data_IF_286572540636
#
_entry.id   IF_286572540636
#
_cell.length_a   1.000
_cell.length_b   1.000
_cell.length_c   1.000
_cell.angle_alpha   90.00
_cell.angle_beta   90.00
_cell.angle_gamma   90.00
#
_symmetry.space_group_name_H-M   'P 1'
#
loop_
_entity.id
_entity.type
_entity.pdbx_description
1 polymer ?
#
# COMPACT_ATOMS: atom_id res chain seq x y z
N UNK A 1 -17.46 17.77 0.41
CA UNK A 1 -16.44 17.22 -0.28
C UNK A 1 -14.63 17.98 -0.11
N UNK A 2 -15.00 19.05 0.73
CA UNK A 2 -13.44 19.80 -0.15
C UNK A 2 -12.92 19.69 1.10
N UNK A 3 -12.73 19.68 2.42
CA UNK A 3 -12.18 19.56 3.32
C UNK A 3 -10.95 18.65 3.86
N UNK A 4 -10.95 17.11 2.80
CA UNK A 4 -9.87 16.17 3.38
C UNK A 4 -9.18 16.43 2.30
N UNK A 5 -8.97 17.61 0.86
CA UNK A 5 -7.88 17.79 0.10
C UNK A 5 -7.14 18.81 0.68
N UNK A 6 -7.68 19.78 1.73
CA UNK A 6 -6.21 20.65 2.65
C UNK A 6 -5.77 20.07 3.22
N UNK A 7 -5.34 19.32 4.31
CA UNK A 7 -5.06 18.60 4.94
C UNK A 7 -3.70 17.34 4.05
N UNK A 8 -4.53 16.88 3.04
CA UNK A 8 -3.76 16.54 2.19
C UNK A 8 -2.46 16.94 1.64
N UNK A 9 -3.20 18.42 0.73
CA UNK A 9 -2.20 19.44 0.09
C UNK A 9 -1.35 20.61 1.16
N UNK A 10 -1.90 20.30 2.57
CA UNK A 10 -0.80 20.68 3.78
C UNK A 10 0.57 20.16 3.60
N UNK A 11 0.20 18.33 3.59
CA UNK A 11 1.36 17.53 3.79
C UNK A 11 2.16 17.72 2.82
N UNK A 12 1.23 17.70 1.03
CA UNK A 12 2.06 17.92 0.16
C UNK A 12 3.28 19.06 0.18
N UNK A 13 3.66 19.70 0.72
CA UNK A 13 3.98 21.09 0.76
C UNK A 13 5.25 21.12 2.17
N UNK A 14 5.13 20.30 2.71
CA UNK A 14 6.57 20.33 3.58
C UNK A 14 7.45 19.91 2.96
N UNK A 15 8.51 20.51 2.80
CA UNK A 15 10.47 19.79 2.04
C UNK A 15 10.75 19.17 3.68
N UNK A 16 11.79 18.15 3.67
CA UNK A 16 12.32 16.94 2.90
C UNK A 16 13.08 16.84 3.50
N UNK A 17 13.69 16.94 4.85
CA UNK A 17 14.85 16.59 5.49
C UNK A 17 14.28 15.59 6.51
N UNK A 18 13.02 15.19 6.99
CA UNK A 18 12.43 14.25 7.68
C UNK A 18 11.81 13.03 7.56
N UNK A 19 11.30 12.69 5.69
CA UNK A 19 11.10 11.67 5.96
C UNK A 19 11.87 10.45 6.37
N UNK A 20 11.29 9.78 7.19
CA UNK A 20 12.11 8.38 7.20
C UNK A 20 11.74 7.02 6.41
N UNK A 21 10.40 7.21 5.33
CA UNK A 21 10.53 6.19 4.32
C UNK A 21 11.76 6.06 3.57
N UNK A 22 11.98 7.65 2.46
CA UNK A 22 13.32 7.79 2.33
C UNK A 22 14.59 7.19 3.01
N UNK A 23 14.71 7.64 4.14
CA UNK A 23 15.91 6.85 5.64
C UNK A 23 16.24 5.78 5.03
N UNK A 24 15.06 4.80 5.79
CA UNK A 24 14.96 3.60 5.62
C UNK A 24 15.36 2.63 4.13
N UNK A 25 14.87 3.17 3.02
CA UNK A 25 14.83 2.95 2.34
C UNK A 25 16.26 2.61 1.48
N UNK A 26 17.04 4.19 2.02
CA UNK A 26 18.25 4.34 1.48
C UNK A 26 19.19 3.75 2.62
N UNK A 27 18.61 2.53 3.61
CA UNK A 27 19.82 1.89 4.04
C UNK A 27 19.90 0.39 3.90
N UNK A 28 21.39 0.82 3.82
CA UNK A 28 21.85 -0.88 2.90
C UNK A 28 21.38 -2.01 3.33
N UNK A 29 21.32 -1.92 4.78
CA UNK A 29 20.47 -3.30 5.32
C UNK A 29 19.12 -3.57 4.74
N UNK A 30 18.00 -2.86 4.93
CA UNK A 30 16.70 -2.57 4.19
C UNK A 30 17.04 -3.16 2.83
N UNK A 31 18.04 -2.35 2.11
CA UNK A 31 17.90 -2.96 0.85
C UNK A 31 18.64 -4.42 0.34
N UNK A 32 19.53 -4.46 1.12
CA UNK A 32 20.35 -5.99 1.28
C UNK A 32 18.95 -7.01 1.53
N UNK A 33 18.28 -6.81 2.36
CA UNK A 33 16.88 -7.46 2.80
C UNK A 33 15.99 -7.78 1.40
N UNK A 34 15.28 -6.22 1.01
CA UNK A 34 14.72 -6.44 0.02
C UNK A 34 14.93 -7.08 -1.48
N UNK A 35 16.79 -7.04 -1.81
CA UNK A 35 17.14 -7.92 -2.95
C UNK A 35 17.29 -9.28 -2.78
N UNK A 36 17.03 -9.81 -1.45
CA UNK A 36 17.16 -11.04 -1.42
C UNK A 36 15.61 -11.76 -1.47
N UNK A 37 14.63 -11.42 -1.06
CA UNK A 37 13.18 -11.41 -1.11
C UNK A 37 12.93 -11.15 -2.68
N UNK A 38 13.40 -10.17 -3.23
CA UNK A 38 13.19 -10.02 -4.93
C UNK A 38 13.75 -11.32 -5.58
N UNK A 39 14.75 -11.54 -5.57
CA UNK A 39 15.75 -12.51 -5.98
C UNK A 39 14.89 -14.21 -5.57
N UNK A 40 14.56 -14.37 -4.42
CA UNK A 40 13.49 -15.33 -3.92
C UNK A 40 11.98 -15.63 -4.60
N UNK A 41 11.73 -14.51 -4.79
CA UNK A 41 10.17 -14.11 -5.66
C UNK A 41 10.58 -14.45 -6.99
N UNK A 42 11.36 -13.75 -7.47
CA UNK A 42 11.39 -14.20 -8.98
C UNK A 42 11.72 -15.46 -9.44
N UNK A 43 13.04 -16.35 -8.55
CA UNK A 43 13.29 -17.69 -8.81
C UNK A 43 11.57 -18.31 -8.74
N UNK A 44 10.83 -18.17 -7.99
CA UNK A 44 9.24 -19.04 -7.44
C UNK A 44 8.33 -18.51 -8.68
N UNK A 45 8.33 -17.24 -8.83
CA UNK A 45 7.69 -16.61 -9.95
C UNK A 45 7.89 -17.17 -11.62
N UNK A 46 9.44 -17.35 -11.88
CA UNK A 46 9.78 -17.95 -13.02
C UNK A 46 9.31 -19.28 -13.38
N UNK A 47 9.53 -20.15 -12.01
CA UNK A 47 8.85 -21.59 -12.37
C UNK A 47 7.82 -21.97 -12.55
N UNK A 48 7.00 -20.97 -12.06
CA UNK A 48 5.25 -20.62 -12.15
C UNK A 48 4.95 -20.61 -13.25
N UNK A 49 5.33 -19.41 -14.35
CA UNK A 49 5.26 -18.42 -15.47
C UNK A 49 5.72 -19.85 -16.24
N UNK A 50 6.89 -20.63 -16.28
CA UNK A 50 6.91 -21.60 -16.99
C UNK A 50 5.94 -22.79 -17.12
N UNK A 51 5.09 -22.74 -16.08
CA UNK A 51 3.87 -23.93 -15.72
C UNK A 51 2.52 -23.49 -16.66
N UNK A 52 2.33 -21.45 -17.13
CA UNK A 52 1.08 -21.62 -17.59
C UNK A 52 1.55 -21.22 -19.52
N UNK A 53 0.71 -21.13 -19.84
CA UNK A 53 0.59 -20.73 -21.47
C UNK A 53 0.80 -19.21 -21.47
N UNK A 54 -0.42 -18.58 -20.42
CA UNK A 54 -0.74 -17.21 -20.80
C UNK A 54 0.13 -16.81 -19.93
N UNK A 55 0.36 -15.12 -19.89
CA UNK A 55 0.95 -14.22 -19.37
C UNK A 55 -0.01 -14.06 -17.78
N UNK A 56 0.80 -14.12 -16.34
CA UNK A 56 -0.38 -14.07 -14.70
C UNK A 56 0.59 -13.28 -14.95
N UNK A 57 -0.64 -11.99 -14.31
CA UNK A 57 -0.27 -10.56 -13.88
C UNK A 57 -0.99 -10.79 -12.49
N UNK A 58 -0.13 -10.16 -11.48
CA UNK A 58 -0.42 -10.48 -9.96
C UNK A 58 -0.40 -8.75 -9.32
N UNK A 59 -1.85 -8.50 -8.61
CA UNK A 59 -2.20 -7.29 -8.02
C UNK A 59 -2.36 -7.51 -7.18
N UNK A 60 -1.82 -6.65 -5.80
CA UNK A 60 -1.29 -6.56 -4.36
C UNK A 60 -2.47 -5.73 -3.68
N UNK A 61 -3.53 -5.50 -2.48
CA UNK A 61 -4.12 -4.46 -1.65
C UNK A 61 -3.46 -5.42 -0.56
N UNK A 62 -2.77 -4.03 -0.12
CA UNK A 62 -2.38 -4.30 1.25
C UNK A 62 -3.40 -3.93 2.14
N UNK A 63 -3.88 -4.66 3.29
CA UNK A 63 -5.09 -3.96 3.98
C UNK A 63 -4.87 -3.64 5.68
N UNK A 64 -4.30 -2.81 6.40
CA UNK A 64 -4.03 -2.51 7.52
C UNK A 64 -4.92 -2.39 8.62
N UNK A 65 -4.65 -2.65 9.79
CA UNK A 65 -5.68 -2.72 11.09
C UNK A 65 -5.16 -1.39 11.87
N UNK A 66 -6.20 -0.58 11.60
CA UNK A 66 -5.52 1.22 12.69
C UNK A 66 -6.04 1.11 13.83
N UNK A 67 -6.07 -0.07 14.39
CA UNK A 67 -6.68 -0.04 15.92
C UNK A 67 -5.37 0.28 16.53
N UNK A 68 -6.13 0.42 18.06
CA UNK A 68 -5.29 1.18 18.97
C UNK A 68 -4.32 0.14 19.84
N UNK A 69 -4.29 -1.21 19.25
CA UNK A 69 -3.97 -2.56 19.88
C UNK A 69 -2.38 -3.14 19.29
N UNK A 70 -2.58 -1.97 17.76
CA UNK A 70 -1.31 -2.08 16.51
C UNK A 70 -0.69 -1.11 17.41
N UNK A 71 -0.75 -0.11 17.54
CA UNK A 71 0.30 1.10 18.32
C UNK A 71 1.76 0.72 19.09
N UNK A 72 1.81 -0.59 19.48
CA UNK A 72 2.61 -0.88 19.98
C UNK A 72 3.88 -1.69 19.33
N UNK A 73 2.93 -1.81 18.15
CA UNK A 73 4.17 -2.40 16.87
C UNK A 73 4.34 -1.69 15.57
N UNK A 74 3.79 -0.28 15.87
CA UNK A 74 3.88 0.38 15.11
C UNK A 74 5.19 0.85 14.47
N UNK A 75 6.56 0.74 14.63
CA UNK A 75 7.86 0.41 14.34
C UNK A 75 8.03 -0.28 13.18
N UNK A 76 7.87 -1.53 13.84
CA UNK A 76 7.45 -2.89 12.96
C UNK A 76 6.94 -3.33 11.95
N UNK A 77 5.52 -2.43 11.60
CA UNK A 77 4.56 -2.54 11.09
C UNK A 77 5.15 -1.43 10.07
N UNK A 78 5.57 -0.29 10.26
CA UNK A 78 6.31 0.78 9.13
C UNK A 78 7.87 0.00 8.50
N UNK A 79 8.06 -0.71 9.04
CA UNK A 79 9.51 -1.26 8.57
C UNK A 79 9.47 -2.24 7.68
N UNK A 80 8.08 -3.37 8.14
CA UNK A 80 7.40 -4.52 6.93
C UNK A 80 6.77 -3.67 5.77
N UNK A 81 5.91 -2.59 6.36
CA UNK A 81 5.42 -1.85 5.07
C UNK A 81 6.43 -1.48 4.12
N UNK A 82 7.56 -1.18 4.66
CA UNK A 82 8.90 -0.05 3.54
C UNK A 82 9.11 -1.46 2.75
N UNK A 83 9.84 -2.30 3.32
CA UNK A 83 10.18 -3.91 2.61
C UNK A 83 9.39 -4.11 1.53
N UNK A 84 7.77 -4.30 2.30
CA UNK A 84 6.99 -5.28 1.15
C UNK A 84 6.53 -4.10 -0.28
N UNK A 85 6.44 -3.06 0.55
CA UNK A 85 5.93 -1.78 -0.90
C UNK A 85 7.27 -1.70 -1.84
N UNK A 86 8.74 -1.72 -1.01
CA UNK A 86 10.06 -1.68 -2.30
C UNK A 86 10.08 -2.70 -2.60
N UNK A 87 9.74 -3.84 -2.16
CA UNK A 87 9.74 -5.56 -2.68
C UNK A 87 9.04 -5.10 -3.87
N UNK A 88 7.93 -4.99 -3.80
CA UNK A 88 6.42 -5.24 -4.57
C UNK A 88 6.75 -3.95 -6.01
N UNK A 89 7.11 -3.10 -5.68
CA UNK A 89 7.59 -2.14 -6.57
C UNK A 89 8.93 -2.43 -7.45
N UNK A 90 10.13 -3.35 -6.60
CA UNK A 90 11.38 -3.67 -7.57
C UNK A 90 10.65 -4.64 -8.54
N UNK A 91 9.86 -5.54 -8.11
CA UNK A 91 9.12 -6.34 -8.54
C UNK A 91 7.88 -6.20 -9.84
N UNK A 92 8.00 -4.66 -10.42
CA UNK A 92 6.90 -4.14 -10.93
C UNK A 92 5.73 -4.48 -10.54
N UNK A 93 4.79 -5.11 -9.81
CA UNK A 93 3.87 -5.28 -8.88
C UNK A 93 2.96 -3.90 -9.06
N UNK A 94 1.79 -4.10 -9.36
CA UNK A 94 0.71 -3.13 -9.08
C UNK A 94 0.44 -3.45 -7.65
N UNK A 95 0.22 -2.59 -6.48
CA UNK A 95 -0.28 -2.11 -5.20
C UNK A 95 -0.79 -1.19 -4.86
N UNK A 96 -1.98 -1.54 -4.25
CA UNK A 96 -2.67 -0.45 -3.66
C UNK A 96 -2.61 -0.91 -2.21
N UNK A 97 -2.93 0.27 -0.91
CA UNK A 97 -2.73 0.28 0.21
C UNK A 97 -4.01 0.99 0.61
N UNK A 98 -4.27 0.29 1.68
CA UNK A 98 -5.72 0.59 2.39
C UNK A 98 -5.66 0.44 4.63
N UNK A 99 -6.00 1.22 4.73
CA UNK A 99 -6.32 1.07 6.18
C UNK A 99 -8.19 1.25 6.86
N UNK A 100 -8.17 0.15 7.44
CA UNK A 100 -9.29 0.40 8.27
C UNK A 100 -9.61 0.37 9.82
N UNK A 101 -10.56 0.67 10.42
CA UNK A 101 -10.46 1.26 11.73
C UNK A 101 -11.93 1.14 12.02
N UNK A 102 -12.42 2.42 12.58
CA UNK A 102 -13.71 1.97 13.49
C UNK A 102 -15.11 1.91 12.30
N UNK A 103 -16.59 1.49 12.25
CA UNK A 103 -17.27 1.73 11.41
C UNK A 103 -17.30 3.05 10.51
N UNK A 104 -17.05 4.42 11.29
CA UNK A 104 -17.46 5.42 10.67
C UNK A 104 -16.60 5.90 9.51
N UNK A 105 -17.37 6.46 8.21
CA UNK A 105 -17.19 7.13 7.09
C UNK A 105 -15.17 7.71 7.59
N UNK A 106 -14.79 7.42 6.61
CA UNK A 106 -12.97 8.13 7.39
C UNK A 106 -12.31 7.07 7.71
N UNK A 107 -12.66 6.04 8.21
CA UNK A 107 -11.54 4.63 8.80
C UNK A 107 -11.54 3.72 8.06
N UNK A 108 -11.76 4.05 6.62
CA UNK A 108 -11.84 2.81 5.81
C UNK A 108 -11.05 3.64 4.70
N UNK A 109 -9.92 3.72 4.30
CA UNK A 109 -9.04 4.62 3.92
C UNK A 109 -8.39 4.02 2.54
N UNK A 110 -8.07 4.31 1.15
CA UNK A 110 -7.13 4.03 0.44
C UNK A 110 -6.31 4.89 0.93
N UNK A 111 -4.97 4.53 0.96
CA UNK A 111 -3.91 5.43 1.54
C UNK A 111 -3.41 5.42 -0.24
N UNK A 112 -3.20 4.76 -0.76
CA UNK A 112 -2.36 4.47 -2.30
C UNK A 112 -3.20 3.47 -2.93
N UNK A 113 -3.85 4.15 -4.01
CA UNK A 113 -4.58 2.98 -5.03
C UNK A 113 -3.58 3.26 -5.95
N UNK A 114 -3.80 1.76 -6.89
CA UNK A 114 -2.68 1.05 -7.30
C UNK A 114 -1.87 1.81 -8.61
N UNK A 115 -2.99 2.58 -9.39
CA UNK A 115 -1.85 3.61 -10.52
C UNK A 115 -1.68 4.85 -9.79
N UNK A 116 -1.44 4.88 -8.97
CA UNK A 116 -0.40 6.01 -8.13
C UNK A 116 0.71 5.27 -7.79
N UNK A 117 2.47 5.89 -8.36
CA UNK A 117 2.78 5.53 -8.76
C UNK A 117 4.06 5.66 -7.20
N UNK A 118 4.79 4.91 -6.79
CA UNK A 118 5.21 4.38 -5.19
C UNK A 118 6.56 5.93 -5.26
N UNK A 119 6.54 6.41 -4.60
CA UNK A 119 7.72 7.91 -4.36
C UNK A 119 7.81 7.52 -3.02
N UNK A 120 9.02 8.00 -2.83
CA UNK A 120 9.11 8.32 -1.47
C UNK A 120 8.35 9.25 -0.65
N UNK A 121 7.80 10.30 -1.09
CA UNK A 121 6.46 10.70 -1.02
C UNK A 121 5.23 9.84 -0.46
N UNK A 122 4.89 9.31 -1.15
CA UNK A 122 3.50 8.14 -1.36
C UNK A 122 3.69 7.40 -0.36
N UNK A 123 4.95 7.01 -0.23
CA UNK A 123 5.78 6.13 1.22
C UNK A 123 5.24 6.43 2.54
N UNK A 124 5.81 7.73 2.55
CA UNK A 124 5.70 8.40 3.77
C UNK A 124 4.14 9.01 4.20
N UNK A 125 3.50 9.09 2.99
CA UNK A 125 2.18 9.59 3.20
C UNK A 125 0.86 8.08 3.68
N UNK A 126 1.77 6.66 3.14
CA UNK A 126 1.12 5.70 3.42
C UNK A 126 1.32 5.13 5.12
N UNK A 127 2.46 4.98 5.45
CA UNK A 127 2.62 5.26 7.17
C UNK A 127 2.05 6.73 7.78
N UNK A 128 2.38 7.31 7.71
CA UNK A 128 1.54 8.66 8.45
C UNK A 128 -0.02 8.74 8.31
N UNK A 129 -0.66 7.99 7.56
CA UNK A 129 -2.02 7.79 7.17
C UNK A 129 -2.04 6.71 8.66
N UNK A 130 -1.49 5.87 9.02
CA UNK A 130 -1.80 4.88 9.80
C UNK A 130 -1.41 5.27 11.54
N UNK A 131 -2.40 6.35 12.25
CA UNK A 131 -2.90 6.79 13.01
C UNK A 131 -2.92 5.40 14.49
N UNK A 132 -3.04 4.19 14.27
CA UNK A 132 -3.06 3.36 15.07
C UNK A 132 -4.08 3.70 16.21
N UNK A 133 -5.23 4.44 16.24
CA UNK A 133 -5.96 5.24 17.23
C UNK A 133 -7.79 4.91 16.80
N UNK A 134 -7.76 3.75 16.14
CA UNK A 134 -8.99 3.22 16.09
C UNK A 134 -9.08 2.31 16.70
N UNK A 135 -11.05 1.75 16.68
CA UNK A 135 -11.12 0.69 16.68
C UNK A 135 -11.16 -0.81 15.67
N UNK A 136 -10.67 -1.81 15.79
CA UNK A 136 -10.84 -3.15 14.60
C UNK A 136 -12.52 -3.57 14.43
N UNK A 137 -12.60 -3.72 13.08
CA UNK A 137 -13.97 -3.93 12.11
C UNK A 137 -13.46 -4.79 11.07
N UNK A 138 -12.40 -5.26 11.37
CA UNK A 138 -11.96 -6.38 9.87
C UNK A 138 -12.60 -6.45 8.68
N UNK A 139 -13.83 -7.46 9.03
CA UNK A 139 -14.86 -8.09 7.64
C UNK A 139 -15.53 -6.86 7.10
N UNK A 140 -15.84 -5.83 7.98
CA UNK A 140 -16.78 -4.52 7.01
C UNK A 140 -15.41 -3.84 6.23
N UNK A 141 -14.80 -3.97 7.26
CA UNK A 141 -13.23 -3.13 6.50
C UNK A 141 -12.79 -3.38 5.27
N UNK A 142 -12.39 -4.60 5.66
CA UNK A 142 -11.67 -5.26 4.33
C UNK A 142 -12.52 -4.89 3.34
N UNK A 143 -13.73 -5.75 3.31
CA UNK A 143 -14.90 -5.21 2.68
C UNK A 143 -14.99 -4.21 1.70
N UNK A 144 -15.06 -3.09 2.47
CA UNK A 144 -14.90 -1.56 2.25
C UNK A 144 -13.68 -1.26 1.24
N UNK A 145 -12.86 -1.88 1.69
CA UNK A 145 -11.57 -1.40 1.00
C UNK A 145 -11.58 -2.29 -0.21
N UNK A 146 -12.00 -3.29 -0.56
CA UNK A 146 -11.56 -4.40 -1.46
C UNK A 146 -12.98 -3.63 -2.96
N UNK A 147 -13.96 -3.01 -2.37
CA UNK A 147 -14.78 -2.20 -3.11
C UNK A 147 -14.52 -1.32 -3.66
N UNK A 148 -13.49 -0.23 -2.75
CA UNK A 148 -13.01 0.80 -3.19
C UNK A 148 -11.93 0.79 -4.36
N UNK A 149 -11.16 -0.42 -3.88
CA UNK A 149 -9.99 -0.69 -4.78
C UNK A 149 -10.63 -1.60 -6.30
N UNK A 150 -11.31 -2.17 -6.30
CA UNK A 150 -12.28 -2.71 -7.66
C UNK A 150 -13.29 -2.68 -8.32
N UNK A 151 -14.03 -2.01 -8.04
CA UNK A 151 -15.35 -1.07 -8.41
C UNK A 151 -15.16 -0.31 -9.88
N UNK A 152 -13.67 -0.03 -9.53
CA UNK A 152 -13.42 1.20 -10.66
C UNK A 152 -13.02 0.13 -11.72
N UNK A 153 -12.80 -1.05 -11.56
CA UNK A 153 -12.02 -1.63 -12.83
C UNK A 153 -13.42 -2.21 -13.81
N UNK A 154 -14.55 -2.22 -13.39
CA UNK A 154 -15.98 -2.85 -14.17
C UNK A 154 -16.42 -1.89 -15.07
N UNK A 155 -15.95 -0.33 -14.37
CA UNK A 155 -16.88 0.67 -15.57
C UNK A 155 -16.06 0.82 -16.78
N UNK A 156 -14.85 1.02 -16.85
CA UNK A 156 -13.68 0.82 -17.73
C UNK A 156 -13.88 -0.18 -18.79
N UNK A 157 -14.33 -1.40 -18.22
CA UNK A 157 -14.41 -2.70 -19.10
C UNK A 157 -15.81 -2.50 -19.98
N UNK A 158 -16.40 -1.95 -19.13
CA UNK A 158 -18.35 -1.37 -20.00
C UNK A 158 -17.85 -0.48 -21.33
N UNK A 159 -16.87 -0.02 -20.82
CA UNK A 159 -16.78 1.39 -22.14
C UNK A 159 -15.75 0.91 -23.48
N UNK A 160 -15.40 -0.34 -23.43
CA UNK A 160 -14.48 -1.07 -24.51
C UNK A 160 -15.13 -1.69 -25.45
N UNK A 161 -16.76 -1.95 -25.48
CA UNK A 161 -17.61 -2.36 -26.17
C UNK A 161 -18.92 -1.64 -26.82
N UNK A 162 -18.98 -0.82 -27.59
CA UNK A 162 -19.71 -0.06 -28.53
C UNK A 162 -18.60 0.82 -29.60
#
# INVERSE_FOLDING_TARGET
MTVYNTKLEELLNSQSDTWWYQKLVSCRAINSVIDIICGEVRNKLSDLFNKFSNPITFEWVIVIDNSGSMSIYENCIHEAMIIILETLQKLEFRVAVGRFGNRSEGSQVILKPFDQPLTFRVGQMVLEGLTFCESSHISTGIAAIAVYTWDHLDTTSANNVK
#
